data_IF_062535547750
#
_entry.id   IF_062535547750
#
_cell.length_a   1.000
_cell.length_b   1.000
_cell.length_c   1.000
_cell.angle_alpha   90.00
_cell.angle_beta   90.00
_cell.angle_gamma   90.00
#
_symmetry.space_group_name_H-M   'P 1'
#
loop_
_entity.id
_entity.type
_entity.pdbx_description
1 polymer ?
#
# COMPACT_ATOMS: atom_id res chain seq x y z
N UNK A 1 -2.45 -10.64 -13.90
CA UNK A 1 -2.84 -10.99 -15.48
C UNK A 1 -2.42 -9.78 -16.01
N UNK A 2 -3.07 -8.51 -15.82
CA UNK A 2 -3.09 -7.77 -17.12
C UNK A 2 -1.50 -6.83 -17.47
N UNK A 3 -0.59 -7.10 -16.13
CA UNK A 3 0.82 -6.42 -16.48
C UNK A 3 1.37 -7.47 -17.39
N UNK A 4 1.17 -8.94 -17.46
CA UNK A 4 1.74 -9.98 -17.87
C UNK A 4 1.10 -9.97 -19.46
N UNK A 5 0.17 -9.74 -19.51
CA UNK A 5 -0.08 -9.35 -21.18
C UNK A 5 -0.18 -8.22 -21.86
N UNK A 6 0.64 -7.42 -20.76
CA UNK A 6 1.37 -6.39 -21.46
C UNK A 6 2.86 -6.50 -21.32
N UNK A 7 3.56 -7.50 -21.32
CA UNK A 7 5.05 -8.14 -21.35
C UNK A 7 5.68 -6.91 -20.21
N UNK A 8 5.11 -6.58 -19.18
CA UNK A 8 5.95 -5.10 -18.53
C UNK A 8 6.70 -6.16 -17.08
N UNK A 9 7.48 -6.10 -17.23
CA UNK A 9 8.51 -6.86 -16.21
C UNK A 9 7.96 -7.31 -15.20
N UNK A 10 7.72 -8.27 -14.36
CA UNK A 10 7.41 -8.75 -12.92
C UNK A 10 7.67 -7.15 -11.53
N UNK A 11 9.02 -7.23 -11.75
CA UNK A 11 9.51 -6.36 -11.03
C UNK A 11 8.85 -4.71 -11.22
N UNK A 12 9.11 -4.28 -12.28
CA UNK A 12 8.60 -2.99 -12.75
C UNK A 12 6.76 -3.13 -12.48
N UNK A 13 6.01 -4.36 -12.52
CA UNK A 13 4.76 -4.39 -12.17
C UNK A 13 4.87 -3.94 -10.63
N UNK A 14 5.54 -4.85 -9.61
CA UNK A 14 4.97 -4.86 -8.64
C UNK A 14 5.34 -3.14 -7.70
N UNK A 15 6.70 -3.27 -8.19
CA UNK A 15 6.74 -1.56 -7.99
C UNK A 15 6.12 -0.63 -8.30
N UNK A 16 5.60 -0.62 -9.26
CA UNK A 16 4.01 0.33 -9.84
C UNK A 16 3.42 -0.06 -8.98
N UNK A 17 2.63 -0.34 -8.55
CA UNK A 17 1.30 -1.02 -7.61
C UNK A 17 2.15 -0.53 -6.15
N UNK A 18 3.38 -0.84 -5.50
CA UNK A 18 4.07 -0.62 -4.75
C UNK A 18 3.42 0.86 -4.54
N UNK A 19 3.91 1.54 -5.29
CA UNK A 19 3.68 2.79 -5.44
C UNK A 19 2.37 3.77 -5.51
N UNK A 20 1.68 2.93 -6.41
CA UNK A 20 0.20 3.57 -6.67
C UNK A 20 -0.45 2.84 -4.74
N UNK A 21 -0.34 2.04 -4.22
CA UNK A 21 -0.58 1.52 -2.69
C UNK A 21 0.00 3.23 -2.02
N UNK A 22 0.89 3.45 -1.71
CA UNK A 22 1.58 4.43 -1.11
C UNK A 22 0.91 5.85 -1.49
N UNK A 23 0.54 5.88 -2.31
CA UNK A 23 0.14 7.16 -3.14
C UNK A 23 -1.62 7.41 -2.55
N UNK A 24 -1.68 6.13 -3.03
CA UNK A 24 -3.64 5.55 -2.13
C UNK A 24 -3.50 6.28 -0.34
N UNK A 25 -2.52 5.76 0.23
CA UNK A 25 -3.11 5.56 1.19
C UNK A 25 -2.59 7.30 2.14
N UNK A 26 -1.51 7.39 1.29
CA UNK A 26 -1.05 9.34 1.62
C UNK A 26 -1.79 9.96 1.26
N UNK A 27 -2.94 9.94 0.12
CA UNK A 27 -3.81 10.69 -0.20
C UNK A 27 -5.23 10.78 0.80
N UNK A 28 -5.26 9.24 1.44
CA UNK A 28 -6.19 9.47 2.09
C UNK A 28 -5.71 9.78 3.54
N UNK A 29 -4.23 9.53 4.28
CA UNK A 29 -4.04 10.40 5.28
C UNK A 29 -3.75 11.99 5.48
N UNK A 30 -3.35 12.49 4.40
CA UNK A 30 -3.70 14.09 4.10
C UNK A 30 -5.68 14.59 3.97
N UNK A 31 -6.32 14.04 3.75
CA UNK A 31 -7.39 14.02 4.34
C UNK A 31 -8.05 13.91 5.78
N UNK A 32 -7.83 13.01 6.04
CA UNK A 32 -7.90 12.81 7.87
C UNK A 32 -7.15 13.41 8.62
N UNK A 33 -5.83 13.23 8.56
CA UNK A 33 -4.69 14.20 8.93
C UNK A 33 -4.72 15.81 8.19
N UNK A 34 -4.24 16.29 8.69
CA UNK A 34 -3.49 18.13 8.86
C UNK A 34 -2.61 18.19 7.84
N UNK A 35 -1.91 17.14 7.20
CA UNK A 35 -1.23 16.46 6.92
C UNK A 35 -0.52 17.70 5.43
N UNK A 36 0.56 18.57 5.44
CA UNK A 36 0.60 19.29 4.26
C UNK A 36 1.07 18.69 2.85
N UNK A 37 1.21 19.05 1.80
CA UNK A 37 1.50 18.45 0.55
C UNK A 37 3.12 18.36 0.48
N UNK A 38 3.97 18.84 1.54
CA UNK A 38 5.27 19.25 1.29
C UNK A 38 5.49 17.71 2.68
N UNK A 39 4.92 17.64 3.40
CA UNK A 39 5.02 16.49 4.34
C UNK A 39 4.70 15.28 3.61
N UNK A 40 3.71 15.04 3.14
CA UNK A 40 3.32 14.25 2.29
C UNK A 40 4.48 13.59 0.94
N UNK A 41 4.98 14.63 0.28
CA UNK A 41 6.22 14.68 -0.63
C UNK A 41 7.49 13.79 0.27
N UNK A 42 7.61 14.31 1.48
CA UNK A 42 8.63 13.96 1.87
C UNK A 42 8.02 12.38 2.26
N UNK A 43 7.35 11.80 2.97
CA UNK A 43 7.08 10.65 3.37
C UNK A 43 6.99 9.62 1.96
N UNK A 44 6.65 10.13 1.17
CA UNK A 44 6.82 9.31 -0.29
C UNK A 44 8.15 9.02 -0.53
N UNK A 45 9.24 10.25 -0.37
CA UNK A 45 10.11 10.13 -0.73
C UNK A 45 11.00 8.89 0.47
N UNK A 46 10.67 8.73 1.28
CA UNK A 46 10.92 8.27 3.06
C UNK A 46 10.47 6.69 2.50
N UNK A 47 8.92 6.01 1.83
CA UNK A 47 8.99 5.04 1.84
C UNK A 47 9.32 4.27 0.18
N UNK A 48 9.65 5.03 -0.22
CA UNK A 48 10.19 4.41 -1.44
C UNK A 48 11.16 3.42 -1.86
N UNK A 49 12.43 3.76 -0.88
CA UNK A 49 13.30 2.71 -0.79
C UNK A 49 12.36 1.21 0.18
N UNK A 50 11.55 1.37 1.19
CA UNK A 50 10.79 0.36 1.79
C UNK A 50 9.84 -0.04 0.90
N UNK A 51 9.34 0.41 -0.28
CA UNK A 51 8.57 -0.27 -1.15
C UNK A 51 9.53 -1.26 -2.30
N UNK A 52 11.04 -1.04 -2.57
CA UNK A 52 11.49 -1.78 -3.41
C UNK A 52 12.22 -2.58 -2.72
N UNK A 53 12.91 -2.56 -1.62
CA UNK A 53 13.18 -3.58 -0.42
C UNK A 53 12.05 -4.21 -0.06
N UNK A 54 11.15 -4.34 0.01
CA UNK A 54 9.48 -5.34 0.43
C UNK A 54 9.68 -6.64 -1.39
N UNK A 55 9.62 -5.47 -2.23
CA UNK A 55 9.98 -6.24 -3.73
C UNK A 55 10.75 -7.24 -4.07
N UNK A 56 12.11 -6.76 -3.58
CA UNK A 56 12.71 -7.55 -3.77
C UNK A 56 12.95 -8.60 -3.01
N UNK A 57 12.45 -8.43 -1.14
CA UNK A 57 12.31 -9.60 -0.67
C UNK A 57 11.40 -10.35 -0.66
N UNK A 58 10.25 -10.02 -1.35
CA UNK A 58 8.99 -11.12 -1.23
C UNK A 58 9.33 -11.70 -3.23
N UNK A 59 10.04 -11.55 -4.12
CA UNK A 59 10.28 -11.72 -5.53
C UNK A 59 10.35 -12.81 -5.32
N UNK A 60 11.18 -13.93 -4.85
CA UNK A 60 11.89 -15.04 -4.53
C UNK A 60 11.37 -15.86 -3.42
N UNK A 61 10.02 -15.38 -2.71
CA UNK A 61 9.11 -16.22 -1.57
C UNK A 61 7.87 -16.92 -2.43
N UNK A 62 8.34 -18.08 -1.71
CA UNK A 62 7.23 -18.87 -2.23
C UNK A 62 5.90 -18.91 -1.89
N UNK A 63 4.32 -19.06 -2.77
CA UNK A 63 3.03 -18.73 -1.99
C UNK A 63 2.50 -19.14 -1.19
N UNK A 64 2.90 -20.54 -0.98
CA UNK A 64 2.59 -21.28 0.32
C UNK A 64 3.23 -20.59 1.97
N UNK A 65 4.05 -19.20 1.47
CA UNK A 65 4.83 -18.60 2.96
C UNK A 65 3.55 -17.50 2.75
N UNK A 66 2.76 -17.11 1.72
CA UNK A 66 1.63 -15.99 1.93
C UNK A 66 0.79 -16.40 2.94
N UNK A 67 0.16 -15.40 4.48
CA UNK A 67 -0.21 -15.30 4.94
C UNK A 67 -1.89 -14.31 4.95
N UNK A 68 -3.07 -14.72 4.70
CA UNK A 68 -4.24 -13.96 5.13
C UNK A 68 -4.38 -13.15 6.69
N UNK A 69 -3.50 -13.32 7.19
CA UNK A 69 -3.77 -13.48 8.82
C UNK A 69 -2.69 -11.55 8.98
N UNK A 70 -3.36 -10.62 9.54
CA UNK A 70 -2.97 -9.31 9.63
C UNK A 70 -3.83 -8.96 10.58
N UNK A 71 -3.75 -9.50 12.17
CA UNK A 71 -4.46 -9.14 12.99
C UNK A 71 -4.84 -7.64 13.08
N UNK A 72 -3.86 -6.84 13.16
CA UNK A 72 -3.88 -5.48 13.51
C UNK A 72 -4.79 -4.75 12.12
N UNK A 73 -4.45 -4.76 11.22
CA UNK A 73 -5.17 -4.59 10.13
C UNK A 73 -6.63 -4.84 10.38
N UNK A 74 -6.92 -5.99 10.25
CA UNK A 74 -8.13 -6.81 10.57
C UNK A 74 -8.84 -6.07 11.75
N UNK A 75 -8.82 -5.77 12.75
CA UNK A 75 -9.36 -5.62 13.82
C UNK A 75 -9.79 -3.83 13.48
N UNK A 76 -8.58 -3.35 12.85
CA UNK A 76 -9.29 -1.66 12.60
C UNK A 76 -10.18 -1.33 12.04
N UNK A 77 -9.94 -2.35 10.65
CA UNK A 77 -10.80 -2.61 9.47
C UNK A 77 -12.41 -3.12 10.39
N UNK A 78 -12.50 -3.94 11.16
CA UNK A 78 -13.59 -4.20 12.06
C UNK A 78 -14.42 -2.60 12.92
N UNK A 79 -13.25 -1.83 13.43
CA UNK A 79 -13.60 -0.76 13.62
C UNK A 79 -14.16 0.29 13.07
N UNK A 80 -13.19 0.50 11.62
CA UNK A 80 -13.95 0.84 10.67
C UNK A 80 -15.16 0.92 10.33
N UNK A 81 -15.74 -0.40 10.09
CA UNK A 81 -16.85 -0.72 9.30
C UNK A 81 -17.76 0.07 10.65
N UNK A 82 -17.78 -0.37 11.97
CA UNK A 82 -18.50 0.48 12.76
C UNK A 82 -18.25 1.98 13.13
N UNK A 83 -17.58 2.83 12.45
CA UNK A 83 -17.31 4.47 12.77
C UNK A 83 -18.23 5.11 12.37
N UNK A 84 -19.11 5.65 13.10
CA UNK A 84 -20.39 6.50 13.20
C UNK A 84 -20.15 7.79 12.05
N UNK A 85 -19.19 7.91 11.39
CA UNK A 85 -18.50 8.58 10.07
C UNK A 85 -17.34 8.29 9.58
N UNK A 86 -17.75 8.22 8.09
CA UNK A 86 -16.66 7.56 7.69
C UNK A 86 -16.51 8.83 6.15
N UNK A 87 -14.95 8.82 5.81
CA UNK A 87 -15.14 9.38 4.49
C UNK A 87 -14.30 8.51 3.92
N UNK A 88 -14.67 7.36 3.94
CA UNK A 88 -13.89 6.18 2.80
C UNK A 88 -15.02 4.82 2.93
N UNK A 89 -15.29 4.03 2.12
CA UNK A 89 -16.40 3.30 2.18
C UNK A 89 -15.41 2.18 3.02
N UNK A 90 -14.19 1.78 2.87
CA UNK A 90 -13.38 0.67 4.35
C UNK A 90 -12.01 1.74 4.00
#
# INVERSE_FOLDING_TARGET
MLAARLDVPRQTACLAQGYGFVVGLLGAAQRLLRLGHTDTQRLLHALKPVVADLVDDYETRPLDEVRSFAPMVDVLSMHHERAERRLFVS
#
